data_IF_738869988059
#
_entry.id   IF_738869988059
#
_cell.length_a   1.000
_cell.length_b   1.000
_cell.length_c   1.000
_cell.angle_alpha   90.00
_cell.angle_beta   90.00
_cell.angle_gamma   90.00
#
_symmetry.space_group_name_H-M   'P 1'
#
loop_
_entity.id
_entity.type
_entity.pdbx_description
1 polymer ?
#
# COMPACT_ATOMS: atom_id res chain seq x y z
N UNK A 1 16.32 2.43 13.11
CA UNK A 1 15.44 3.22 13.86
C UNK A 1 13.87 2.74 13.56
N UNK A 2 13.69 1.62 13.40
CA UNK A 2 11.94 1.26 12.86
C UNK A 2 11.30 0.33 13.91
N UNK A 3 10.39 0.25 14.27
CA UNK A 3 10.05 -0.63 15.27
C UNK A 3 9.24 -2.24 14.73
N UNK A 4 9.88 -2.25 13.24
CA UNK A 4 9.69 -3.88 12.84
C UNK A 4 9.86 -5.26 14.10
N UNK A 5 11.24 -5.12 14.83
CA UNK A 5 11.45 -6.08 15.13
C UNK A 5 10.46 -6.95 15.87
N UNK A 6 9.56 -6.16 16.83
CA UNK A 6 8.96 -7.08 17.55
C UNK A 6 7.98 -7.81 17.56
N UNK A 7 7.32 -7.84 16.40
CA UNK A 7 6.11 -8.69 15.75
C UNK A 7 6.26 -9.48 15.08
N UNK A 8 7.30 -9.58 13.99
CA UNK A 8 7.04 -10.46 13.11
C UNK A 8 8.81 -10.58 12.44
N UNK A 9 9.17 -12.12 11.48
CA UNK A 9 10.46 -12.35 10.86
C UNK A 9 9.92 -11.37 10.18
N UNK A 10 11.35 -10.22 10.06
CA UNK A 10 11.19 -9.11 8.93
C UNK A 10 12.03 -10.03 7.68
N UNK A 11 11.85 -10.32 6.64
CA UNK A 11 12.55 -10.72 5.14
C UNK A 11 13.61 -9.02 5.15
N UNK A 12 15.12 -9.78 4.94
CA UNK A 12 16.08 -8.72 4.73
C UNK A 12 16.28 -8.34 3.37
N UNK A 13 16.99 -7.26 3.13
CA UNK A 13 16.77 -6.84 1.56
C UNK A 13 17.23 -7.40 0.90
N UNK A 14 18.08 -8.11 1.25
CA UNK A 14 18.64 -9.39 0.14
C UNK A 14 17.82 -9.80 -0.64
N UNK A 15 17.36 -10.73 0.64
CA UNK A 15 16.36 -11.67 0.39
C UNK A 15 15.23 -11.45 -0.18
N UNK A 16 14.89 -9.73 -0.30
CA UNK A 16 13.75 -9.45 -1.43
C UNK A 16 14.26 -9.35 -2.54
N UNK A 17 15.34 -8.71 -2.92
CA UNK A 17 15.60 -8.14 -4.44
C UNK A 17 15.68 -10.15 -4.94
N UNK A 18 15.99 -10.94 -4.22
CA UNK A 18 15.92 -12.36 -5.00
C UNK A 18 14.65 -12.82 -5.24
N UNK A 19 13.69 -12.27 -5.22
CA UNK A 19 12.43 -12.71 -5.86
C UNK A 19 12.24 -12.74 -6.77
N UNK A 20 12.00 -13.70 -7.42
CA UNK A 20 11.84 -13.98 -9.03
C UNK A 20 10.81 -12.77 -9.95
N UNK A 21 10.68 -12.15 -9.20
CA UNK A 21 9.16 -11.08 -9.90
C UNK A 21 9.03 -10.79 -11.46
N UNK A 22 10.31 -10.94 -11.67
CA UNK A 22 10.29 -10.78 -13.24
C UNK A 22 9.55 -12.25 -13.87
N UNK A 23 9.47 -13.57 -13.11
CA UNK A 23 8.36 -14.44 -14.18
C UNK A 23 6.88 -14.56 -13.88
N UNK A 24 6.57 -13.34 -12.77
CA UNK A 24 5.05 -12.96 -12.42
C UNK A 24 4.73 -11.53 -13.29
N UNK A 25 5.33 -10.72 -13.59
CA UNK A 25 5.10 -9.42 -14.29
C UNK A 25 5.25 -9.84 -15.66
N UNK A 26 4.70 -9.03 -16.37
CA UNK A 26 4.43 -8.82 -18.03
C UNK A 26 5.69 -7.70 -18.24
N UNK A 27 5.89 -8.02 -19.50
CA UNK A 27 6.77 -6.80 -20.04
C UNK A 27 6.42 -5.48 -19.75
N UNK A 28 5.17 -5.35 -20.14
CA UNK A 28 4.76 -4.27 -20.09
C UNK A 28 3.73 -4.02 -18.26
N UNK A 29 3.87 -3.59 -17.47
CA UNK A 29 3.10 -4.00 -16.32
C UNK A 29 3.83 -2.48 -15.02
N UNK A 30 2.96 -2.65 -14.15
CA UNK A 30 3.17 -1.38 -12.67
C UNK A 30 4.02 -2.16 -11.85
N UNK A 31 4.46 -1.98 -10.91
CA UNK A 31 4.82 -2.23 -9.43
C UNK A 31 4.44 -0.93 -8.65
N UNK A 32 3.35 -1.26 -7.89
CA UNK A 32 2.93 -0.19 -6.76
C UNK A 32 3.15 -0.94 -5.59
N UNK A 33 4.11 -0.30 -4.56
CA UNK A 33 5.13 -0.65 -3.52
C UNK A 33 4.46 0.55 -2.19
N UNK A 34 4.03 -0.26 -1.17
CA UNK A 34 4.42 0.73 -0.25
C UNK A 34 5.75 1.51 0.43
N UNK A 35 5.86 2.70 0.39
CA UNK A 35 7.69 2.40 1.59
C UNK A 35 7.12 3.38 2.59
N UNK A 36 8.16 3.29 3.27
CA UNK A 36 8.21 4.46 4.36
C UNK A 36 9.04 5.64 4.02
N UNK A 37 8.91 6.81 4.88
CA UNK A 37 10.01 7.84 3.97
C UNK A 37 11.36 7.36 4.18
N UNK A 38 11.80 6.55 5.24
CA UNK A 38 12.86 6.61 5.82
C UNK A 38 13.72 5.22 4.97
N UNK A 39 13.05 4.31 3.87
CA UNK A 39 13.39 4.02 3.38
C UNK A 39 13.36 3.73 1.77
N UNK A 40 13.29 5.10 1.45
CA UNK A 40 12.93 5.55 0.13
C UNK A 40 13.92 5.40 -1.03
N UNK A 41 15.52 5.05 -0.31
CA UNK A 41 16.43 4.98 -1.46
C UNK A 41 16.39 3.60 -1.88
N UNK A 42 16.39 2.14 -0.72
CA UNK A 42 15.70 1.02 -0.40
C UNK A 42 14.45 0.72 -1.15
N UNK A 43 13.55 1.04 -1.57
CA UNK A 43 12.25 0.88 -2.20
C UNK A 43 12.74 1.20 -3.93
N UNK A 44 13.54 2.36 -3.88
CA UNK A 44 13.62 2.30 -4.97
C UNK A 44 14.41 1.64 -5.91
N UNK A 45 15.89 1.10 -4.89
CA UNK A 45 16.96 -0.17 -5.57
C UNK A 45 16.00 -1.47 -5.23
N UNK A 46 15.06 -1.72 -5.10
CA UNK A 46 14.23 -2.89 -4.58
C UNK A 46 13.27 -2.86 -6.04
N UNK A 47 12.85 -2.01 -6.06
CA UNK A 47 11.81 -1.62 -7.89
C UNK A 47 12.66 -2.12 -9.03
N UNK A 48 13.95 -1.61 -8.87
CA UNK A 48 15.34 -1.90 -9.92
C UNK A 48 15.63 -3.43 -9.93
N UNK A 49 15.85 -3.66 -8.79
CA UNK A 49 16.05 -4.84 -8.54
C UNK A 49 14.89 -6.07 -9.39
N UNK A 50 13.70 -6.18 -9.31
CA UNK A 50 12.76 -6.67 -10.04
C UNK A 50 12.63 -6.46 -11.10
N UNK A 51 13.51 -5.37 -11.91
CA UNK A 51 13.43 -5.13 -13.73
C UNK A 51 12.35 -3.50 -13.59
N UNK A 52 12.12 -2.74 -12.35
CA UNK A 52 10.92 -1.87 -12.43
C UNK A 52 11.67 -0.42 -12.88
N UNK A 53 11.46 0.95 -13.39
CA UNK A 53 11.71 1.76 -13.48
C UNK A 53 11.05 2.77 -12.21
N UNK A 54 11.25 3.65 -11.24
CA UNK A 54 10.04 4.09 -10.45
C UNK A 54 9.91 5.49 -11.53
N UNK A 55 8.30 5.70 -11.17
CA UNK A 55 8.48 7.43 -11.78
C UNK A 55 7.63 8.16 -10.85
N UNK A 56 7.03 7.80 -9.79
CA UNK A 56 6.84 9.06 -8.85
C UNK A 56 6.63 8.43 -7.67
N UNK A 57 7.41 8.63 -6.76
CA UNK A 57 7.35 8.01 -4.92
C UNK A 57 6.26 8.52 -4.02
N UNK A 58 4.91 8.86 -4.60
CA UNK A 58 3.66 9.39 -4.64
C UNK A 58 2.27 9.23 -5.49
N UNK A 59 2.32 7.33 -5.80
CA UNK A 59 1.38 7.01 -6.55
C UNK A 59 -0.28 7.59 -5.26
N UNK A 60 0.05 7.02 -4.48
CA UNK A 60 -1.03 6.97 -3.16
C UNK A 60 -0.22 7.52 -2.12
N UNK A 61 -0.82 8.51 -0.93
CA UNK A 61 -0.66 8.97 0.08
C UNK A 61 -1.34 8.94 1.02
N UNK A 62 -0.99 7.30 2.01
CA UNK A 62 -2.23 7.16 3.18
C UNK A 62 -2.37 8.40 4.35
N UNK A 63 -2.98 8.97 4.93
CA UNK A 63 -3.24 9.71 5.74
C UNK A 63 -3.53 9.09 7.07
N UNK A 64 -2.46 8.57 7.72
CA UNK A 64 -3.30 7.68 8.86
C UNK A 64 -4.19 8.58 9.79
N UNK A 65 -5.73 8.20 9.87
CA UNK A 65 -6.04 8.44 10.99
C UNK A 65 -6.41 7.23 12.17
N UNK A 66 -6.47 8.13 13.29
CA UNK A 66 -6.66 6.46 14.70
C UNK A 66 -7.82 5.43 14.45
N UNK A 67 -7.35 4.69 15.22
CA UNK A 67 -8.61 3.39 15.31
C UNK A 67 -9.99 4.01 14.93
N UNK A 68 -10.33 5.16 15.82
CA UNK A 68 -11.34 5.01 16.07
C UNK A 68 -11.51 6.45 16.04
N UNK A 69 -11.60 7.26 14.80
CA UNK A 69 -11.46 7.96 13.88
C UNK A 69 -12.75 8.16 13.89
N UNK A 70 -13.24 7.36 13.19
CA UNK A 70 -14.66 7.99 12.19
C UNK A 70 -15.48 8.24 13.10
N UNK A 71 -15.70 7.09 14.38
CA UNK A 71 -16.58 7.34 15.25
C UNK A 71 -16.73 8.28 16.44
N UNK A 72 -15.50 9.16 16.36
CA UNK A 72 -15.52 10.35 16.96
C UNK A 72 -15.65 11.45 16.03
N UNK A 73 -15.48 11.52 15.11
CA UNK A 73 -16.08 12.30 14.12
C UNK A 73 -18.04 12.82 13.89
N UNK A 74 -17.92 11.49 13.72
CA UNK A 74 -19.50 11.05 13.65
C UNK A 74 -20.34 11.70 14.97
N UNK A 75 -19.80 11.37 16.34
CA UNK A 75 -20.20 11.68 17.58
C UNK A 75 -20.25 13.31 17.64
N UNK A 76 -18.94 13.83 17.18
CA UNK A 76 -18.79 15.31 17.25
C UNK A 76 -20.24 16.34 16.20
N UNK A 77 -20.18 15.38 14.83
CA UNK A 77 -21.54 15.96 14.14
C UNK A 77 -22.67 15.73 14.69
N UNK A 78 -23.33 14.55 15.44
CA UNK A 78 -23.86 14.58 16.60
C UNK A 78 -24.61 15.28 17.48
N UNK A 79 -23.52 15.32 18.53
CA UNK A 79 -23.02 16.24 19.50
C UNK A 79 -23.18 18.24 18.91
N UNK A 80 -23.20 18.50 17.66
CA UNK A 80 -23.10 19.74 17.00
C UNK A 80 -22.28 20.25 17.33
N UNK A 81 -20.98 19.92 17.49
CA UNK A 81 -19.31 20.33 17.78
C UNK A 81 -18.37 21.07 16.84
N UNK A 82 -19.22 20.75 15.40
CA UNK A 82 -18.80 20.81 14.30
C UNK A 82 -19.50 22.23 13.92
N UNK A 83 -19.09 23.55 14.07
CA UNK A 83 -20.48 24.50 13.66
C UNK A 83 -19.76 25.19 12.47
N UNK A 84 -17.88 25.37 11.81
CA UNK A 84 -17.76 25.47 10.58
C UNK A 84 -16.88 24.82 9.90
N UNK A 85 -16.23 25.33 8.91
CA UNK A 85 -14.91 24.20 8.52
C UNK A 85 -13.65 24.49 9.06
N UNK A 86 -13.48 25.36 10.16
CA UNK A 86 -12.36 25.27 11.10
C UNK A 86 -12.34 24.16 11.53
N UNK A 87 -13.61 24.06 12.55
CA UNK A 87 -13.82 23.04 13.64
C UNK A 87 -13.90 21.41 12.98
N UNK A 88 -13.90 20.99 11.81
CA UNK A 88 -13.94 20.27 10.94
C UNK A 88 -12.24 20.06 10.62
N UNK A 89 -11.51 20.86 10.21
CA UNK A 89 -10.00 20.95 9.91
C UNK A 89 -9.58 20.88 10.81
N UNK A 90 -9.75 20.93 12.10
CA UNK A 90 -9.47 20.95 13.25
C UNK A 90 -9.27 19.44 14.02
N UNK A 91 -11.04 18.82 14.11
CA UNK A 91 -11.10 17.61 13.98
C UNK A 91 -10.42 17.00 13.58
N UNK A 92 -10.08 16.99 12.06
CA UNK A 92 -9.57 15.66 11.15
C UNK A 92 -8.38 15.81 11.52
N UNK A 93 -7.24 17.42 12.01
CA UNK A 93 -6.28 16.98 12.46
C UNK A 93 -5.60 16.52 13.20
N UNK A 94 -6.82 16.62 14.55
CA UNK A 94 -6.68 16.13 15.78
C UNK A 94 -6.63 14.44 15.74
N UNK A 95 -7.32 14.24 14.92
CA UNK A 95 -7.72 12.32 14.52
C UNK A 95 -6.23 11.74 13.50
N UNK A 96 -5.54 12.63 13.17
CA UNK A 96 -4.64 12.27 12.41
C UNK A 96 -3.98 11.55 13.37
N UNK A 97 -3.39 10.23 12.79
CA UNK A 97 -1.97 9.26 14.24
C UNK A 97 -0.76 10.61 13.51
N UNK A 98 -0.21 10.50 14.52
CA UNK A 98 1.06 10.96 15.36
C UNK A 98 2.52 9.59 15.74
N UNK A 99 2.69 9.24 14.40
CA UNK A 99 3.76 8.44 14.78
C UNK A 99 5.46 8.94 14.80
N UNK A 100 6.46 8.25 14.96
CA UNK A 100 7.90 9.05 15.07
C UNK A 100 8.20 9.61 13.31
N UNK A 101 9.27 10.79 13.75
CA UNK A 101 9.61 11.31 12.90
C UNK A 101 10.74 12.20 13.62
N UNK A 102 12.01 12.15 12.62
CA UNK A 102 13.05 13.01 13.66
C UNK A 102 12.62 14.55 13.22
N UNK A 103 11.86 15.11 12.46
CA UNK A 103 11.97 16.75 11.81
C UNK A 103 10.41 17.08 12.02
N UNK A 104 9.23 16.38 11.32
CA UNK A 104 8.04 16.28 11.72
C UNK A 104 7.60 15.23 12.23
N UNK A 105 6.08 14.90 13.00
CA UNK A 105 5.75 13.83 13.28
C UNK A 105 4.94 13.13 12.08
N UNK A 106 5.58 12.02 11.83
CA UNK A 106 5.10 10.72 10.29
C UNK A 106 3.36 10.70 10.70
N UNK A 107 2.97 11.30 10.17
CA UNK A 107 1.36 10.92 9.92
C UNK A 107 0.47 9.78 8.61
N UNK A 108 1.66 9.81 7.75
CA UNK A 108 1.44 9.01 6.02
C UNK A 108 2.34 7.99 6.25
N UNK A 109 1.65 7.24 5.20
CA UNK A 109 2.07 6.19 4.42
C UNK A 109 2.40 6.50 3.20
N UNK A 110 3.45 6.25 2.30
CA UNK A 110 3.86 6.70 0.84
C UNK A 110 3.56 5.45 0.04
N UNK A 111 2.93 5.21 -1.39
CA UNK A 111 2.99 4.17 -2.17
C UNK A 111 3.96 4.78 -3.63
N UNK A 112 4.99 5.03 -3.94
CA UNK A 112 5.82 4.58 -5.16
C UNK A 112 4.83 3.85 -6.32
N UNK A 113 4.66 4.35 -7.16
CA UNK A 113 5.01 3.43 -9.22
C UNK A 113 5.81 3.40 -9.12
N UNK A 114 6.14 2.21 -10.11
CA UNK A 114 7.41 1.46 -11.04
C UNK A 114 6.70 1.25 -12.25
N UNK A 115 7.50 0.82 -12.88
CA UNK A 115 6.83 0.25 -14.56
C UNK A 115 8.20 -0.56 -15.19
N UNK A 116 7.55 -1.12 -15.72
CA UNK A 116 8.48 -2.17 -16.34
C UNK A 116 7.88 -2.38 -18.01
N UNK A 117 8.81 -2.10 -18.99
CA UNK A 117 8.22 -1.51 -20.33
C UNK A 117 7.62 -0.13 -20.47
N UNK A 118 6.61 -0.42 -21.25
CA UNK A 118 5.37 0.82 -21.29
C UNK A 118 4.63 1.42 -20.39
N UNK A 119 4.55 0.57 -19.36
CA UNK A 119 3.47 0.30 -18.04
C UNK A 119 2.10 0.14 -18.69
N UNK A 120 1.08 -0.01 -18.12
CA UNK A 120 -0.44 0.02 -17.94
C UNK A 120 -0.51 1.10 -19.02
N UNK A 121 -2.04 1.11 -19.50
CA UNK A 121 -2.52 2.33 -19.89
C UNK A 121 -3.52 3.14 -19.10
N UNK A 122 -3.59 4.32 -18.23
CA UNK A 122 -4.46 4.50 -17.25
C UNK A 122 -5.79 5.05 -18.13
N UNK A 123 -6.90 4.07 -17.68
CA UNK A 123 -8.20 4.45 -17.58
C UNK A 123 -8.65 5.47 -16.94
N UNK A 124 -8.25 6.05 -15.83
CA UNK A 124 -8.87 7.20 -15.18
C UNK A 124 -7.87 8.20 -14.78
N UNK A 125 -8.47 9.76 -15.11
CA UNK A 125 -7.27 10.54 -14.90
C UNK A 125 -7.74 11.22 -13.72
N UNK A 126 -9.37 10.64 -12.70
CA UNK A 126 -9.96 11.51 -12.06
C UNK A 126 -9.51 10.84 -10.62
N UNK A 127 -8.60 9.77 -10.69
CA UNK A 127 -8.41 9.10 -9.13
C UNK A 127 -7.51 9.71 -8.32
N UNK A 128 -7.70 10.49 -6.99
CA UNK A 128 -7.19 11.00 -5.93
C UNK A 128 -5.79 10.60 -5.72
N UNK A 129 -4.82 11.32 -5.43
CA UNK A 129 -3.93 10.45 -4.60
C UNK A 129 -3.76 10.46 -3.16
N UNK A 130 -4.59 10.82 -2.21
CA UNK A 130 -4.83 11.14 -1.12
C UNK A 130 -5.72 10.36 -0.50
N UNK A 131 -5.39 9.29 -0.06
CA UNK A 131 -6.56 8.60 0.95
C UNK A 131 -6.37 8.61 2.79
N UNK A 132 -7.53 8.79 3.58
CA UNK A 132 -7.91 9.08 4.45
C UNK A 132 -8.51 7.89 5.12
N UNK A 133 -7.72 7.11 6.06
CA UNK A 133 -8.40 5.73 6.57
C UNK A 133 -7.75 5.39 7.93
N UNK A 134 -8.92 5.26 8.80
CA UNK A 134 -8.26 4.47 10.47
C UNK A 134 -7.21 3.17 10.57
N UNK A 135 -6.12 3.34 11.21
CA UNK A 135 -5.15 2.38 11.16
C UNK A 135 -6.31 1.00 11.58
N UNK A 136 -5.60 0.36 11.17
CA UNK A 136 -6.44 -1.65 11.53
C UNK A 136 -4.91 -2.01 12.20
N UNK A 137 -5.23 -3.61 12.96
CA UNK A 137 -4.19 -4.65 13.07
C UNK A 137 -3.35 -4.34 11.88
N UNK A 138 -1.86 -4.86 12.86
CA UNK A 138 -1.05 -5.49 12.34
C UNK A 138 -0.57 -4.77 10.99
N UNK A 139 -0.02 -3.34 10.94
CA UNK A 139 0.19 -3.01 9.20
C UNK A 139 -0.65 -2.87 8.63
N UNK A 140 -2.26 -3.72 8.37
CA UNK A 140 -2.70 -3.45 7.67
C UNK A 140 -2.99 -2.06 6.65
N UNK A 141 -2.75 -2.07 5.08
CA UNK A 141 -3.07 -1.22 4.57
C UNK A 141 -4.30 -0.90 4.24
N UNK A 142 -4.55 0.08 3.41
CA UNK A 142 -6.25 0.60 3.61
C UNK A 142 -6.87 0.18 2.40
N UNK A 143 -7.87 -1.00 2.16
CA UNK A 143 -8.38 -1.54 0.87
C UNK A 143 -9.08 -0.63 -0.41
N UNK A 144 -8.81 0.75 -0.35
CA UNK A 144 -9.02 1.90 -0.75
C UNK A 144 -7.78 1.76 -1.89
N UNK A 145 -7.13 1.44 -1.60
CA UNK A 145 -5.91 1.41 -2.44
C UNK A 145 -6.53 0.07 -3.89
N UNK A 146 -6.59 -0.56 -3.16
CA UNK A 146 -6.91 -2.19 -4.55
C UNK A 146 -8.33 -1.18 -5.11
N UNK A 147 -9.01 -0.54 -5.05
CA UNK A 147 -10.39 -0.21 -5.32
C UNK A 147 -9.80 1.31 -6.73
N UNK A 148 -8.76 1.89 -6.00
CA UNK A 148 -8.53 2.77 -6.73
C UNK A 148 -7.20 2.76 -7.57
N UNK A 149 -6.65 1.15 -7.62
CA UNK A 149 -5.80 0.59 -8.51
C UNK A 149 -7.10 0.07 -9.65
N UNK A 150 -7.75 -0.51 -9.51
CA UNK A 150 -8.99 -1.09 -10.07
C UNK A 150 -9.56 0.24 -11.39
N UNK A 151 -9.71 1.14 -10.64
CA UNK A 151 -10.21 2.38 -11.31
C UNK A 151 -9.29 2.88 -12.52
N UNK A 152 -8.18 2.86 -11.91
CA UNK A 152 -6.81 3.39 -12.34
C UNK A 152 -6.63 2.35 -13.82
N UNK A 153 -6.28 1.50 -13.47
CA UNK A 153 -6.15 0.21 -14.82
C UNK A 153 -7.33 -0.47 -15.09
N UNK A 154 -8.21 -0.27 -15.00
CA UNK A 154 -9.65 -1.62 -15.51
C UNK A 154 -9.55 -2.54 -14.98
N UNK A 155 -9.70 -3.90 -16.20
CA UNK A 155 -9.58 -4.97 -16.01
C UNK A 155 -8.22 -5.53 -16.23
N UNK A 156 -7.12 -5.79 -15.39
CA UNK A 156 -5.97 -6.03 -15.91
C UNK A 156 -5.88 -7.25 -14.45
N UNK A 157 -4.89 -8.62 -15.10
CA UNK A 157 -4.20 -9.74 -13.83
C UNK A 157 -3.95 -8.38 -12.81
N UNK A 158 -4.05 -9.36 -11.40
CA UNK A 158 -3.33 -8.13 -10.38
C UNK A 158 -2.90 -8.94 -9.55
N UNK A 159 -1.55 -9.46 -8.77
CA UNK A 159 -1.41 -9.46 -7.65
C UNK A 159 -0.44 -8.74 -6.45
N UNK A 160 -1.70 -9.00 -5.12
CA UNK A 160 -0.59 -8.76 -3.96
C UNK A 160 0.26 -9.31 -3.26
N UNK A 161 1.50 -8.80 -3.49
CA UNK A 161 2.68 -9.47 -2.67
C UNK A 161 2.38 -9.06 -0.91
N UNK A 162 3.43 -10.54 -0.04
CA UNK A 162 3.02 -10.21 1.08
C UNK A 162 1.58 -9.92 1.83
N UNK A 163 0.67 -10.59 1.15
CA UNK A 163 -0.42 -10.49 1.38
C UNK A 163 -0.83 -11.01 2.39
N UNK A 164 -1.99 -10.58 3.23
CA UNK A 164 -2.83 -10.99 4.64
C UNK A 164 -4.16 -10.84 4.67
N UNK A 165 -4.90 -10.91 3.58
CA UNK A 165 -6.21 -11.09 3.08
C UNK A 165 -6.45 -11.32 1.48
N UNK A 166 -7.22 -12.01 1.11
CA UNK A 166 -7.66 -12.31 0.09
C UNK A 166 -8.47 -11.44 -0.58
N UNK A 167 -8.60 -11.42 -1.66
CA UNK A 167 -9.64 -9.88 -2.90
C UNK A 167 -9.99 -10.58 -3.80
N UNK A 168 -11.45 -10.02 -4.04
CA UNK A 168 -11.97 -10.97 -4.92
C UNK A 168 -11.60 -10.38 -6.27
N UNK A 169 -11.03 -10.71 -7.49
CA UNK A 169 -10.58 -10.40 -8.85
C UNK A 169 -8.74 -9.98 -8.36
N UNK A 170 -8.01 -10.63 -7.33
CA UNK A 170 -6.61 -10.26 -6.91
C UNK A 170 -5.64 -11.39 -6.48
N UNK A 171 -4.67 -12.14 -7.13
CA UNK A 171 -4.30 -13.26 -6.80
C UNK A 171 -3.31 -12.35 -5.43
N UNK A 172 -2.89 -13.30 -4.49
CA UNK A 172 -2.44 -12.99 -3.41
C UNK A 172 -1.08 -14.08 -3.37
N UNK A 173 0.01 -13.56 -2.45
CA UNK A 173 0.82 -14.74 -2.19
C UNK A 173 1.51 -14.05 -0.78
N UNK A 174 2.06 -14.74 -0.29
CA UNK A 174 2.17 -14.51 1.34
C UNK A 174 2.35 -15.40 2.80
N UNK A 175 3.21 -15.41 3.13
CA UNK A 175 3.54 -16.01 4.51
C UNK A 175 2.43 -15.63 5.51
N UNK A 176 1.16 -15.23 5.60
CA UNK A 176 0.55 -14.90 6.57
C UNK A 176 -1.19 -14.62 5.49
N UNK A 177 -0.98 -15.22 4.11
CA UNK A 177 -2.44 -14.93 3.29
C UNK A 177 -2.78 -15.69 3.52
N UNK A 178 -4.23 -16.20 3.29
CA UNK A 178 -5.07 -16.70 3.74
C UNK A 178 -5.18 -17.86 2.30
N UNK A 179 -4.53 -17.40 1.40
CA UNK A 179 -4.40 -18.29 0.27
C UNK A 179 -3.03 -18.11 -0.80
N UNK A 180 -2.52 -18.98 -1.08
CA UNK A 180 -1.49 -17.87 -2.01
C UNK A 180 -1.69 -18.99 -3.37
N UNK A 181 -1.78 -17.98 -4.74
CA UNK A 181 -2.02 -18.27 -5.85
C UNK A 181 -0.80 -18.74 -6.59
N UNK A 182 0.25 -18.56 -5.88
CA UNK A 182 1.90 -18.71 -6.67
C UNK A 182 2.74 -19.44 -5.57
N UNK A 183 3.62 -19.76 -6.04
CA UNK A 183 4.49 -20.31 -5.28
C UNK A 183 6.06 -20.01 -5.71
N UNK A 184 7.22 -19.84 -5.44
CA UNK A 184 8.48 -19.77 -5.48
C UNK A 184 9.41 -20.95 -5.08
N UNK A 185 8.91 -22.09 -5.98
CA UNK A 185 9.95 -23.47 -5.66
C UNK A 185 10.72 -23.44 -6.96
N UNK A 186 11.77 -23.50 -7.13
CA UNK A 186 12.87 -23.21 -8.15
C UNK A 186 12.51 -22.76 -9.68
N UNK A 187 11.40 -21.58 -9.36
CA UNK A 187 11.33 -21.17 -10.50
C UNK A 187 9.35 -20.46 -10.07
N UNK A 188 8.58 -20.33 -11.02
CA UNK A 188 7.09 -19.63 -10.41
C UNK A 188 6.39 -20.76 -10.90
N UNK A 189 5.65 -21.35 -9.73
CA UNK A 189 4.39 -22.22 -10.36
C UNK A 189 2.94 -21.59 -9.73
N UNK A 190 2.38 -21.62 -11.14
CA UNK A 190 0.92 -20.71 -10.40
C UNK A 190 -0.23 -21.69 -10.24
N UNK A 191 -0.66 -21.92 -8.82
CA UNK A 191 -1.52 -23.08 -8.50
C UNK A 191 -3.51 -22.94 -9.04
N UNK A 192 -3.40 -23.43 -9.85
CA UNK A 192 -4.99 -23.60 -10.21
C UNK A 192 -5.64 -24.54 -9.52
N UNK A 193 -6.99 -23.54 -9.42
CA UNK A 193 -8.06 -24.69 -8.74
C UNK A 193 -8.53 -25.56 -9.74
N UNK A 194 -8.77 -26.65 -9.75
CA UNK A 194 -8.99 -27.52 -10.96
C UNK A 194 -10.66 -28.06 -11.00
#
# INVERSE_FOLDING_TARGET
>A
NGAANNHYATTDFYSLTRLPIEQIAAENSVLCMWCTGNFSAEAMKLAAAWGFTVKTMKLFTWVKLNKLAMERIDRAIQEERILDSWDFMELLNTETRMNGGNYTRSNTEDMLIAVRGNGLPRQSASVKQVIYSCLREHSRKPREVNYRLEQLYGNVPRIELFARESMDGWDTWGNESPVNDIEFINGVNFITDD
#
